data_IF_537968483789
#
_entry.id   IF_537968483789
#
_cell.length_a   1.000
_cell.length_b   1.000
_cell.length_c   1.000
_cell.angle_alpha   90.00
_cell.angle_beta   90.00
_cell.angle_gamma   90.00
#
_symmetry.space_group_name_H-M   'P 1'
#
loop_
_entity.id
_entity.type
_entity.pdbx_description
1 polymer ?
#
# COMPACT_ATOMS: atom_id res chain seq x y z
N UNK A 1 -17.79 14.57 -0.18
CA UNK A 1 -16.57 15.67 -0.45
C UNK A 1 -16.57 15.06 -1.95
N UNK A 2 -15.88 16.01 -2.87
CA UNK A 2 -15.16 16.59 -4.07
C UNK A 2 -13.85 15.91 -4.64
N UNK A 3 -13.74 14.39 -5.39
CA UNK A 3 -12.87 14.88 -5.66
C UNK A 3 -11.32 15.82 -5.99
N UNK A 4 -12.13 16.93 -6.60
CA UNK A 4 -11.30 18.28 -6.82
C UNK A 4 -10.50 18.79 -5.27
N UNK A 5 -11.64 18.82 -4.54
CA UNK A 5 -11.13 19.53 -3.33
C UNK A 5 -10.23 18.26 -2.49
N UNK A 6 -10.04 17.46 -2.64
CA UNK A 6 -9.31 16.54 -2.03
C UNK A 6 -7.73 16.53 -2.65
N UNK A 7 -7.79 16.80 -3.80
CA UNK A 7 -6.25 16.84 -5.01
C UNK A 7 -6.04 18.17 -3.92
N UNK A 8 -6.90 19.10 -4.36
CA UNK A 8 -6.26 20.64 -3.97
C UNK A 8 -5.56 20.79 -2.56
N UNK A 9 -6.31 19.89 -1.80
CA UNK A 9 -6.05 19.73 0.01
C UNK A 9 -4.55 18.90 0.07
N UNK A 10 -4.30 17.91 -0.99
CA UNK A 10 -3.62 17.10 -1.16
C UNK A 10 -2.04 18.17 -1.29
N UNK A 11 -2.31 18.59 -2.75
CA UNK A 11 -1.19 19.73 -3.50
C UNK A 11 -0.44 20.85 -2.39
N UNK A 12 -1.86 21.33 -1.33
CA UNK A 12 -1.21 22.48 -0.75
C UNK A 12 -0.65 21.43 0.65
N UNK A 13 -0.54 20.58 1.07
CA UNK A 13 0.32 20.16 2.01
C UNK A 13 1.48 19.46 1.88
N UNK A 14 1.61 19.05 0.47
CA UNK A 14 2.89 18.56 -0.61
C UNK A 14 3.64 19.92 -0.44
N UNK A 15 2.91 21.14 -0.79
CA UNK A 15 3.76 22.69 -1.08
C UNK A 15 4.48 22.80 0.46
N UNK A 16 3.50 22.33 1.59
CA UNK A 16 4.15 22.90 2.73
C UNK A 16 5.20 21.55 3.46
N UNK A 17 5.19 20.97 2.97
CA UNK A 17 6.32 19.73 2.74
C UNK A 17 7.27 20.02 2.39
N UNK A 18 7.69 20.43 0.97
CA UNK A 18 8.66 21.27 -0.23
C UNK A 18 9.01 21.95 0.92
N UNK A 19 8.39 23.11 1.30
CA UNK A 19 9.03 24.11 2.22
C UNK A 19 9.47 24.11 3.25
N UNK A 20 9.61 22.33 3.76
CA UNK A 20 10.11 22.10 5.00
C UNK A 20 9.38 23.29 6.33
N UNK A 21 8.02 23.01 5.87
CA UNK A 21 7.23 23.95 7.05
C UNK A 21 6.38 23.39 7.72
N UNK A 22 6.88 21.73 8.23
CA UNK A 22 6.56 20.65 9.27
C UNK A 22 5.35 20.93 9.97
N UNK A 23 5.29 21.55 10.61
CA UNK A 23 4.41 22.21 11.66
C UNK A 23 2.80 22.83 11.01
N UNK A 24 2.50 23.11 10.22
CA UNK A 24 1.52 23.75 9.60
C UNK A 24 1.22 22.72 8.31
N UNK A 25 2.55 21.92 7.80
CA UNK A 25 1.87 20.61 7.00
C UNK A 25 1.25 19.55 8.35
N UNK A 26 1.70 19.46 9.40
CA UNK A 26 1.36 18.26 10.05
C UNK A 26 -0.16 19.08 10.86
N UNK A 27 -0.89 19.96 10.75
CA UNK A 27 -2.03 20.81 11.14
C UNK A 27 -3.01 20.77 10.32
N UNK A 28 -2.29 21.19 8.75
CA UNK A 28 -3.50 20.64 7.50
C UNK A 28 -3.61 19.46 7.20
N UNK A 29 -2.53 18.46 7.45
CA UNK A 29 -3.16 17.01 7.42
C UNK A 29 -4.07 16.27 8.48
N UNK A 30 -3.74 16.98 9.56
CA UNK A 30 -4.74 16.12 10.74
C UNK A 30 -6.26 16.91 10.66
N UNK A 31 -6.11 18.23 9.63
CA UNK A 31 -7.67 18.48 9.27
C UNK A 31 -7.81 17.61 8.00
N UNK A 32 -7.51 17.02 7.52
CA UNK A 32 -7.20 15.91 6.02
C UNK A 32 -7.52 15.13 6.36
N UNK A 33 -6.91 14.14 7.97
CA UNK A 33 -7.14 12.86 8.47
C UNK A 33 -8.94 12.73 8.98
N UNK A 34 -9.52 14.07 9.33
CA UNK A 34 -10.70 13.96 10.08
C UNK A 34 -11.82 13.75 9.47
N UNK A 35 -11.49 13.76 8.11
CA UNK A 35 -12.26 13.13 6.75
C UNK A 35 -12.31 11.62 6.50
N UNK A 36 -10.96 11.19 6.83
CA UNK A 36 -10.42 9.97 7.02
C UNK A 36 -11.01 8.67 7.91
N UNK A 37 -11.91 7.98 7.42
CA UNK A 37 -11.99 6.38 8.06
C UNK A 37 -11.14 5.97 8.88
N UNK A 38 -10.10 5.84 8.23
CA UNK A 38 -8.63 4.71 8.59
C UNK A 38 -8.03 5.93 9.76
N UNK A 39 -8.52 5.10 11.15
CA UNK A 39 -8.12 5.51 12.54
C UNK A 39 -6.42 5.32 12.67
N UNK A 40 -5.94 4.36 12.17
CA UNK A 40 -4.46 3.98 12.42
C UNK A 40 -3.33 5.14 11.71
N UNK A 41 -4.50 6.32 10.75
CA UNK A 41 -3.43 6.80 10.22
C UNK A 41 -3.50 8.45 11.00
N UNK A 42 -4.03 8.75 11.88
CA UNK A 42 -4.32 9.48 12.82
C UNK A 42 -3.26 9.18 13.81
N UNK A 43 -3.41 8.08 14.29
CA UNK A 43 -2.27 7.74 15.81
C UNK A 43 -0.98 7.42 15.16
N UNK A 44 -0.92 7.57 14.13
CA UNK A 44 1.08 7.29 13.23
C UNK A 44 0.99 9.10 12.98
N UNK A 45 0.10 10.41 12.80
CA UNK A 45 0.31 11.23 12.73
C UNK A 45 0.44 11.99 14.60
N UNK A 46 -0.23 11.48 15.48
CA UNK A 46 -0.05 12.16 16.55
C UNK A 46 1.77 11.60 17.23
N UNK A 47 1.73 10.46 16.89
CA UNK A 47 3.64 9.96 16.86
C UNK A 47 4.11 10.83 16.13
N UNK A 48 4.37 11.31 15.02
CA UNK A 48 4.70 12.40 14.80
C UNK A 48 4.65 13.42 15.37
N UNK A 49 3.62 14.24 15.30
CA UNK A 49 3.50 15.68 16.21
C UNK A 49 4.19 15.34 17.26
N UNK A 50 4.32 14.60 17.78
CA UNK A 50 4.91 13.88 19.64
C UNK A 50 6.62 14.14 19.37
N UNK A 51 6.98 13.40 18.50
CA UNK A 51 8.58 13.51 18.21
C UNK A 51 8.70 14.75 17.45
N UNK A 52 8.27 15.26 17.01
CA UNK A 52 8.65 17.08 16.46
C UNK A 52 8.24 17.79 17.58
N UNK A 53 7.79 17.30 18.42
CA UNK A 53 7.55 18.75 19.70
C UNK A 53 8.60 18.14 20.95
N UNK A 54 8.87 17.23 20.66
CA UNK A 54 10.21 17.23 21.53
C UNK A 54 11.19 17.38 21.12
N UNK A 55 11.56 17.25 19.74
CA UNK A 55 12.73 17.55 19.08
C UNK A 55 13.06 19.19 19.04
N UNK A 56 12.04 20.09 19.21
CA UNK A 56 11.90 20.96 19.55
C UNK A 56 12.18 21.78 20.42
N UNK A 57 11.60 21.16 21.47
CA UNK A 57 11.83 20.96 23.16
C UNK A 57 13.33 21.14 23.33
N UNK A 58 13.76 19.77 23.07
CA UNK A 58 15.10 19.87 23.21
C UNK A 58 16.59 20.65 22.44
N UNK A 59 15.74 21.06 20.82
CA UNK A 59 16.28 22.76 20.44
C UNK A 59 16.08 23.75 21.73
N UNK A 60 15.15 24.03 22.15
CA UNK A 60 15.26 25.37 22.94
C UNK A 60 15.52 24.75 24.41
N UNK A 61 16.46 23.72 24.99
CA UNK A 61 17.02 23.37 25.56
C UNK A 61 18.74 23.62 25.39
N UNK A 62 18.83 24.04 24.08
CA UNK A 62 20.30 23.84 23.53
C UNK A 62 20.92 22.45 23.87
N UNK A 63 20.29 21.49 23.57
CA UNK A 63 20.89 20.23 23.40
C UNK A 63 21.65 20.34 21.96
N UNK A 64 22.49 19.75 21.59
CA UNK A 64 23.20 19.29 20.42
C UNK A 64 23.23 17.70 20.11
N UNK A 65 21.81 17.70 19.11
CA UNK A 65 21.88 16.45 18.75
C UNK A 65 22.33 15.96 17.57
N UNK A 66 23.43 15.29 17.08
CA UNK A 66 23.70 14.88 15.68
C UNK A 66 22.79 14.58 14.98
N UNK A 67 21.88 13.19 15.25
CA UNK A 67 20.90 12.58 14.75
C UNK A 67 19.54 13.77 14.06
N UNK A 68 19.93 14.79 14.73
CA UNK A 68 18.33 15.84 14.92
C UNK A 68 17.88 15.73 12.93
N UNK A 69 19.09 16.38 11.92
CA UNK A 69 18.76 15.98 10.39
C UNK A 69 18.10 14.81 10.43
N UNK A 70 18.46 13.53 10.49
CA UNK A 70 18.05 12.21 10.20
C UNK A 70 16.61 11.88 10.36
N UNK A 71 16.25 12.52 12.01
CA UNK A 71 15.54 12.35 12.67
C UNK A 71 14.52 13.70 11.75
N UNK A 72 14.48 15.09 11.20
CA UNK A 72 13.72 15.47 10.89
C UNK A 72 13.49 15.01 9.47
N UNK A 73 14.35 14.14 8.85
CA UNK A 73 14.00 14.24 7.02
C UNK A 73 12.84 12.80 7.31
N UNK A 74 13.27 12.11 8.85
CA UNK A 74 12.12 10.66 9.05
C UNK A 74 10.86 11.53 9.06
N UNK A 75 10.91 12.53 10.01
CA UNK A 75 9.53 12.98 10.26
C UNK A 75 8.83 13.49 8.60
N UNK A 76 9.45 14.47 8.25
CA UNK A 76 9.02 14.92 6.64
C UNK A 76 8.88 13.46 5.71
N UNK A 77 9.33 12.34 5.30
CA UNK A 77 8.89 11.31 5.07
C UNK A 77 7.64 10.89 5.26
N UNK A 78 7.75 10.38 7.12
CA UNK A 78 6.51 9.75 6.76
C UNK A 78 5.33 10.77 7.17
N UNK A 79 5.44 12.11 7.17
CA UNK A 79 4.54 12.44 7.18
C UNK A 79 4.12 12.94 5.33
N UNK A 80 4.70 12.85 4.37
CA UNK A 80 4.13 12.23 2.91
C UNK A 80 3.46 10.98 2.47
N UNK A 81 4.11 9.76 3.65
CA UNK A 81 3.18 8.65 3.60
C UNK A 81 2.31 8.94 3.95
N UNK A 82 1.75 9.58 4.87
CA UNK A 82 0.68 9.73 5.75
C UNK A 82 -0.09 10.53 4.99
N UNK A 83 -0.07 11.92 4.21
CA UNK A 83 -0.18 12.36 3.32
C UNK A 83 -1.29 11.48 2.40
N UNK A 84 -0.41 10.75 1.42
CA UNK A 84 -0.55 9.90 -0.11
C UNK A 84 -1.52 8.79 0.47
N UNK A 85 -1.30 8.46 1.37
CA UNK A 85 -2.41 7.32 2.27
C UNK A 85 -3.85 7.86 2.80
N UNK A 86 -3.66 8.86 3.22
CA UNK A 86 -4.93 9.28 3.56
C UNK A 86 -5.74 10.00 1.99
N UNK A 87 -5.35 10.49 1.25
CA UNK A 87 -5.34 10.73 -0.34
C UNK A 87 -6.13 9.74 -0.80
N UNK A 88 -5.19 8.80 -0.76
CA UNK A 88 -5.53 7.59 -1.67
C UNK A 88 -7.49 7.02 -0.67
N UNK A 89 -7.03 6.82 0.30
CA UNK A 89 -8.32 6.27 1.17
C UNK A 89 -9.52 7.59 1.02
N UNK A 90 -9.57 8.46 0.96
CA UNK A 90 -10.50 9.45 0.64
C UNK A 90 -10.77 9.46 -0.65
N UNK A 91 -10.70 9.15 -1.93
CA UNK A 91 -10.41 9.04 -3.18
C UNK A 91 -11.06 7.70 -3.03
N UNK A 92 -10.90 6.26 -2.39
CA UNK A 92 -11.14 5.37 -2.47
C UNK A 92 -13.26 5.49 -2.18
N UNK A 93 -13.79 6.59 -1.84
CA UNK A 93 -14.62 7.02 -1.57
C UNK A 93 -15.86 7.42 -2.05
N UNK A 94 -14.58 8.56 -2.98
CA UNK A 94 -15.35 9.51 -3.87
C UNK A 94 -15.24 9.68 -5.63
N UNK A 95 -13.99 8.68 -5.74
CA UNK A 95 -13.69 8.71 -7.07
C UNK A 95 -13.97 7.26 -7.98
N UNK A 96 -14.61 7.45 -9.43
CA UNK A 96 -15.12 6.40 -10.07
C UNK A 96 -14.13 5.96 -11.20
N UNK A 97 -12.89 6.37 -10.64
CA UNK A 97 -11.78 5.53 -11.54
C UNK A 97 -11.53 4.12 -11.38
N UNK A 98 -10.87 3.10 -12.22
CA UNK A 98 -11.44 1.99 -12.21
C UNK A 98 -10.61 1.58 -10.89
N UNK A 99 -8.82 2.28 -10.65
CA UNK A 99 -8.13 2.26 -9.39
C UNK A 99 -8.74 1.64 -8.16
N UNK A 100 -9.88 2.91 -8.32
CA UNK A 100 -10.08 2.97 -7.04
C UNK A 100 -11.34 2.31 -6.87
N UNK A 101 -12.53 1.90 -7.56
CA UNK A 101 -13.41 1.10 -7.67
C UNK A 101 -12.88 -0.22 -7.52
N UNK A 102 -11.85 -1.05 -8.07
CA UNK A 102 -11.45 -2.03 -7.35
C UNK A 102 -10.90 -2.11 -6.34
N UNK A 103 -10.29 -1.91 -5.50
CA UNK A 103 -9.80 -1.48 -3.85
C UNK A 103 -11.22 -1.32 -2.99
N UNK A 104 -12.29 -0.79 -3.21
CA UNK A 104 -13.39 -0.43 -2.76
C UNK A 104 -13.68 -2.13 -2.96
N UNK A 105 -14.07 -2.56 -3.87
CA UNK A 105 -14.44 -3.80 -3.94
C UNK A 105 -13.44 -5.03 -3.64
N UNK A 106 -12.54 -5.29 -3.30
CA UNK A 106 -11.61 -5.69 -2.53
C UNK A 106 -11.66 -5.50 -0.91
N UNK A 107 -11.74 -4.59 -1.06
CA UNK A 107 -12.02 -4.50 0.39
C UNK A 107 -12.87 -5.58 1.26
N UNK A 108 -14.09 -5.37 -0.01
CA UNK A 108 -15.38 -5.53 0.39
C UNK A 108 -15.71 -7.33 -0.08
N UNK A 109 -15.36 -7.53 -0.78
CA UNK A 109 -15.42 -8.97 -1.47
C UNK A 109 -14.19 -10.37 -0.78
N UNK A 110 -13.11 -9.83 -0.67
CA UNK A 110 -12.30 -10.40 -0.38
C UNK A 110 -11.13 -10.80 1.36
N UNK A 111 -11.64 -11.95 1.56
CA UNK A 111 -10.97 -12.60 2.66
C UNK A 111 -9.49 -12.88 2.17
N UNK A 112 -9.01 -11.95 3.01
CA UNK A 112 -7.59 -12.16 2.32
C UNK A 112 -6.59 -13.53 2.14
N UNK A 113 -6.84 -13.35 0.37
CA UNK A 113 -5.61 -14.24 -0.12
C UNK A 113 -4.43 -13.60 -0.49
N UNK A 114 -3.35 -14.00 0.92
CA UNK A 114 -2.62 -13.34 1.07
C UNK A 114 -1.41 -14.05 -0.15
N UNK A 115 -0.08 -13.11 -0.29
CA UNK A 115 0.41 -12.94 -1.31
C UNK A 115 0.92 -14.55 -1.05
N UNK A 116 1.52 -15.25 -0.06
CA UNK A 116 1.85 -16.53 0.03
C UNK A 116 0.87 -17.44 -0.10
N UNK A 117 -0.66 -17.31 0.08
CA UNK A 117 -1.93 -18.28 -0.42
C UNK A 117 -1.46 -18.18 -2.15
N UNK A 118 -1.56 -16.92 -2.80
CA UNK A 118 -1.52 -16.85 -4.12
C UNK A 118 -0.11 -17.63 -4.49
N UNK A 119 0.81 -17.19 -3.96
CA UNK A 119 2.22 -18.09 -4.16
C UNK A 119 1.91 -19.45 -4.45
N UNK A 120 1.34 -19.97 -3.14
CA UNK A 120 1.24 -21.72 -3.04
C UNK A 120 0.65 -22.01 -4.36
N UNK A 121 -0.69 -21.50 -4.98
CA UNK A 121 -1.54 -21.74 -5.64
C UNK A 121 -1.03 -21.71 -7.12
N UNK A 122 0.48 -20.44 -7.44
CA UNK A 122 0.77 -20.69 -8.42
C UNK A 122 1.26 -22.19 -8.64
N UNK A 123 2.26 -22.16 -7.91
CA UNK A 123 3.22 -23.36 -7.60
C UNK A 123 2.78 -24.43 -7.70
N UNK A 124 1.53 -25.33 -7.39
CA UNK A 124 0.85 -26.19 -7.92
C UNK A 124 0.43 -26.03 -9.11
N UNK A 125 0.38 -25.14 -9.51
CA UNK A 125 -0.69 -25.31 -11.09
C UNK A 125 -0.08 -26.07 -12.04
N UNK A 126 1.81 -26.67 -12.15
CA UNK A 126 2.11 -27.61 -13.12
C UNK A 126 1.75 -28.87 -12.90
N UNK A 127 1.71 -29.07 -11.31
CA UNK A 127 1.32 -30.25 -10.83
C UNK A 127 -0.28 -31.04 -10.80
N UNK A 128 -1.20 -29.85 -10.89
CA UNK A 128 -2.57 -29.65 -10.80
C UNK A 128 -2.87 -29.71 -12.14
N UNK A 129 -2.17 -29.05 -13.30
CA UNK A 129 -2.25 -29.40 -14.99
C UNK A 129 -1.60 -30.97 -15.14
N UNK A 130 -0.78 -31.50 -14.82
CA UNK A 130 -0.51 -32.53 -15.01
C UNK A 130 -1.67 -33.74 -14.80
N UNK A 131 -2.20 -33.84 -13.99
CA UNK A 131 -2.79 -34.30 -12.79
C UNK A 131 -4.59 -33.93 -13.61
N UNK A 132 -4.92 -33.50 -13.71
CA UNK A 132 -6.06 -32.87 -14.92
C UNK A 132 -6.58 -33.20 -16.23
N UNK A 133 -5.66 -32.98 -16.80
CA UNK A 133 -5.41 -33.97 -18.00
C UNK A 133 -5.59 -35.64 -18.11
N UNK A 134 -5.56 -36.39 -17.42
CA UNK A 134 -5.67 -37.82 -17.14
C UNK A 134 -7.34 -37.83 -16.80
N UNK A 135 -7.66 -36.59 -16.36
CA UNK A 135 -9.13 -36.57 -15.73
C UNK A 135 -10.46 -36.49 -16.48
N UNK A 136 -9.99 -35.71 -17.34
CA UNK A 136 -11.23 -34.88 -18.74
C UNK A 136 -10.55 -33.46 -18.76
N UNK A 137 -11.14 -33.15 -20.11
CA UNK A 137 -10.85 -31.83 -20.80
C UNK A 137 -11.23 -31.13 -20.08
N UNK A 138 -12.48 -31.02 -19.58
CA UNK A 138 -13.35 -29.63 -18.42
C UNK A 138 -12.54 -29.77 -17.24
N UNK A 139 -11.77 -30.46 -16.22
CA UNK A 139 -10.78 -30.51 -15.24
C UNK A 139 -10.11 -29.30 -15.88
N UNK A 140 -9.43 -29.78 -17.07
CA UNK A 140 -8.14 -28.97 -17.52
C UNK A 140 -8.43 -27.30 -18.12
N UNK A 141 -9.74 -27.08 -18.43
CA UNK A 141 -10.30 -25.89 -18.09
C UNK A 141 -10.48 -24.97 -16.87
N UNK A 142 -10.63 -25.64 -16.14
CA UNK A 142 -10.74 -25.04 -14.70
C UNK A 142 -9.77 -25.08 -14.15
N UNK A 143 -8.83 -26.10 -14.16
CA UNK A 143 -7.54 -25.76 -13.59
C UNK A 143 -6.30 -24.36 -14.57
N UNK A 144 -6.95 -24.22 -15.49
CA UNK A 144 -6.38 -23.20 -16.60
C UNK A 144 -6.92 -21.61 -16.06
N UNK A 145 -8.06 -21.98 -15.93
CA UNK A 145 -9.23 -21.08 -15.71
C UNK A 145 -8.96 -20.24 -14.15
N UNK A 146 -8.44 -21.10 -12.90
CA UNK A 146 -8.01 -20.85 -11.61
C UNK A 146 -6.88 -20.30 -11.30
N UNK A 147 -5.69 -20.58 -12.70
CA UNK A 147 -4.69 -20.17 -12.38
C UNK A 147 -5.07 -18.12 -13.51
N UNK A 148 -5.35 -18.17 -14.35
CA UNK A 148 -5.60 -16.91 -14.86
C UNK A 148 -6.19 -15.85 -13.92
N UNK A 149 -7.61 -16.52 -12.95
CA UNK A 149 -7.53 -15.69 -11.90
C UNK A 149 -6.93 -15.55 -10.72
N UNK A 150 -5.72 -16.45 -10.33
CA UNK A 150 -5.05 -16.55 -9.96
C UNK A 150 -4.16 -14.99 -10.00
N UNK A 151 -3.42 -15.01 -11.22
CA UNK A 151 -2.58 -14.38 -11.95
C UNK A 151 -3.32 -12.75 -11.70
N UNK A 152 -4.36 -12.98 -12.06
CA UNK A 152 -4.80 -11.40 -12.05
C UNK A 152 -5.41 -10.94 -10.76
N UNK A 153 -5.36 -11.75 -9.66
CA UNK A 153 -5.58 -11.08 -8.58
C UNK A 153 -4.29 -10.69 -7.81
N UNK A 154 -3.22 -11.46 -8.41
CA UNK A 154 -1.89 -11.44 -7.75
C UNK A 154 -2.15 -10.18 -8.38
N UNK A 155 -1.85 -9.53 -9.57
CA UNK A 155 -2.15 -8.27 -10.41
C UNK A 155 -2.12 -7.30 -10.05
N UNK A 156 -3.60 -7.35 -9.51
CA UNK A 156 -4.48 -6.68 -8.90
C UNK A 156 -4.33 -6.17 -7.51
N UNK A 157 -4.10 -7.34 -7.00
CA UNK A 157 -3.61 -6.88 -5.51
C UNK A 157 -2.55 -6.07 -4.99
N UNK A 158 -1.19 -6.42 -6.06
CA UNK A 158 -0.23 -5.97 -6.16
C UNK A 158 -0.39 -4.89 -6.42
N UNK A 159 -0.50 -4.49 -8.08
CA UNK A 159 -0.80 -2.86 -8.43
C UNK A 159 -1.89 -1.69 -7.51
N UNK A 160 -2.80 -2.16 -6.97
CA UNK A 160 -3.58 -1.51 -5.85
C UNK A 160 -2.89 -1.49 -4.83
N UNK A 161 -1.84 -2.23 -4.04
CA UNK A 161 -1.17 -2.03 -2.99
C UNK A 161 -1.08 -0.64 -2.40
N UNK A 162 -1.27 -0.55 -1.85
CA UNK A 162 -0.65 1.24 -0.99
C UNK A 162 0.46 1.15 -0.28
N UNK A 163 0.74 0.29 0.52
CA UNK A 163 1.61 0.41 2.31
C UNK A 163 1.73 -1.48 2.52
N UNK A 164 2.61 -1.59 1.93
CA UNK A 164 3.44 -2.71 1.93
C UNK A 164 4.18 -3.20 3.15
N UNK A 165 3.65 -3.97 3.80
CA UNK A 165 4.28 -4.60 5.23
C UNK A 165 5.25 -5.37 5.56
N UNK A 166 6.10 -5.81 6.33
CA UNK A 166 7.51 -5.88 6.14
C UNK A 166 7.25 -7.63 6.23
N UNK A 167 5.96 -7.99 6.32
CA UNK A 167 5.79 -9.73 6.45
C UNK A 167 5.60 -9.91 4.49
N UNK A 168 4.31 -8.90 4.16
CA UNK A 168 4.02 -8.84 2.80
C UNK A 168 5.68 -8.63 1.55
N UNK A 169 6.52 -7.49 1.86
CA UNK A 169 8.42 -7.48 1.28
C UNK A 169 8.18 -8.60 1.68
N UNK A 170 8.76 -9.62 2.63
CA UNK A 170 9.16 -10.59 2.64
C UNK A 170 8.77 -12.15 1.69
N UNK A 171 7.65 -11.99 2.01
CA UNK A 171 7.02 -12.81 1.23
C UNK A 171 6.98 -12.80 -0.57
N UNK A 172 6.73 -11.24 -1.32
CA UNK A 172 7.05 -11.01 -2.31
C UNK A 172 8.24 -11.15 -2.81
N UNK A 173 9.38 -11.09 -2.03
CA UNK A 173 11.21 -11.12 -2.17
C UNK A 173 11.00 -12.89 -1.86
N UNK A 174 10.20 -13.64 -1.46
CA UNK A 174 10.21 -15.26 -1.40
C UNK A 174 9.69 -15.40 -3.27
N UNK A 175 8.54 -15.00 -3.69
CA UNK A 175 8.01 -15.49 -4.96
C UNK A 175 9.06 -14.80 -5.84
N UNK A 176 9.91 -13.82 -5.40
CA UNK A 176 10.63 -13.49 -6.40
C UNK A 176 11.62 -14.27 -6.86
N UNK A 177 12.15 -15.30 -5.33
CA UNK A 177 13.27 -16.22 -5.39
C UNK A 177 12.77 -17.55 -5.80
N UNK A 178 11.46 -17.66 -5.99
CA UNK A 178 10.86 -19.29 -6.08
C UNK A 178 11.52 -19.87 -7.25
N UNK A 179 11.64 -20.80 -7.64
CA UNK A 179 12.08 -21.72 -8.71
C UNK A 179 10.87 -22.71 -9.06
N UNK A 180 9.76 -22.69 -8.56
CA UNK A 180 8.81 -23.49 -8.85
C UNK A 180 7.82 -22.56 -10.15
N UNK A 181 7.89 -21.32 -9.66
CA UNK A 181 6.74 -20.17 -10.56
C UNK A 181 7.89 -19.96 -11.98
N UNK A 182 6.63 -20.19 -12.87
CA UNK A 182 6.89 -19.57 -14.49
C UNK A 182 7.33 -18.24 -14.30
N UNK A 183 8.73 -18.23 -15.10
CA UNK A 183 8.76 -16.70 -15.48
C UNK A 183 7.99 -15.89 -15.96
N UNK A 184 7.15 -16.51 -16.74
CA UNK A 184 6.17 -15.41 -16.80
C UNK A 184 5.03 -14.62 -16.48
N UNK A 185 4.64 -15.55 -14.91
CA UNK A 185 4.37 -15.21 -13.86
C UNK A 185 5.15 -14.28 -13.18
N UNK A 186 6.17 -14.32 -12.79
CA UNK A 186 6.95 -13.88 -11.97
C UNK A 186 7.20 -12.10 -12.67
N UNK A 187 6.96 -12.20 -14.22
CA UNK A 187 6.93 -10.90 -15.25
C UNK A 187 5.74 -10.41 -14.98
N UNK A 188 4.54 -10.78 -14.86
CA UNK A 188 3.73 -10.15 -14.65
C UNK A 188 3.08 -9.47 -13.16
N UNK A 189 3.86 -10.45 -12.23
CA UNK A 189 3.79 -10.11 -10.82
C UNK A 189 4.79 -8.64 -10.64
N UNK A 190 6.09 -8.51 -11.37
CA UNK A 190 6.55 -7.28 -11.20
C UNK A 190 6.59 -6.21 -12.61
N UNK A 191 5.36 -6.58 -13.36
CA UNK A 191 4.60 -5.22 -13.87
C UNK A 191 3.53 -4.68 -13.75
N UNK A 192 3.33 -5.13 -12.24
CA UNK A 192 1.81 -4.72 -11.49
C UNK A 192 2.39 -3.52 -10.87
#
# INVERSE_FOLDING_TARGET
MNEQLINEQYQYILRLIGQKRLKEALTQLESFLWKCPEWSLRTRLEQIQTSYSYMLQYMRQGVEDPERRKLYQKLLTDTLEITDQARITLLDSVSNHYYHQYRTRLSEEVSPLTLEMLMHTLESFNDDLAVSGFVSDQNMEEVLKRHEDSLRTLFLQTWTHTNWTVEEVAAAQAMLQSELLPVNDLCLFTSA
#
